data_IF_606672717774
#
_entry.id   IF_606672717774
#
_cell.length_a   1.000
_cell.length_b   1.000
_cell.length_c   1.000
_cell.angle_alpha   90.00
_cell.angle_beta   90.00
_cell.angle_gamma   90.00
#
_symmetry.space_group_name_H-M   'P 1'
#
loop_
_entity.id
_entity.type
_entity.pdbx_description
1 polymer ?
#
# COMPACT_ATOMS: atom_id res chain seq x y z
N UNK A 1 13.44 20.17 -49.83
CA UNK A 1 13.77 21.48 -48.66
C UNK A 1 13.16 20.66 -47.16
N UNK A 2 14.10 21.51 -46.19
CA UNK A 2 13.87 21.67 -45.07
C UNK A 2 14.55 20.19 -44.19
N UNK A 3 15.22 20.49 -44.22
CA UNK A 3 16.39 19.99 -42.74
C UNK A 3 15.92 18.81 -41.82
N UNK A 4 16.79 17.99 -41.66
CA UNK A 4 17.19 17.18 -40.40
C UNK A 4 17.85 17.96 -39.80
N UNK A 5 17.85 17.83 -38.08
CA UNK A 5 18.99 18.43 -37.31
C UNK A 5 19.10 16.54 -36.43
N UNK A 6 20.46 16.18 -36.70
CA UNK A 6 20.85 15.18 -35.50
C UNK A 6 21.42 16.15 -34.39
N UNK A 7 21.37 16.15 -33.20
CA UNK A 7 22.71 16.38 -31.94
C UNK A 7 23.27 14.93 -31.83
N UNK A 8 24.15 15.01 -32.54
CA UNK A 8 25.60 14.40 -31.81
C UNK A 8 26.27 15.42 -30.38
N UNK A 9 25.84 14.44 -29.09
CA UNK A 9 26.44 14.58 -28.19
C UNK A 9 28.17 14.27 -27.66
N UNK A 10 29.49 14.62 -28.52
CA UNK A 10 30.57 13.83 -27.80
C UNK A 10 31.04 14.23 -26.57
N UNK A 11 31.35 13.49 -25.93
CA UNK A 11 31.72 13.37 -24.48
C UNK A 11 33.39 14.01 -24.16
N UNK A 12 33.04 14.72 -23.02
CA UNK A 12 34.13 15.22 -22.10
C UNK A 12 34.35 14.19 -20.97
N UNK A 13 35.04 13.88 -20.91
CA UNK A 13 35.55 13.23 -19.51
C UNK A 13 36.29 14.66 -18.89
N UNK A 14 35.68 14.45 -17.73
CA UNK A 14 36.24 15.56 -16.23
C UNK A 14 36.05 14.56 -15.29
N UNK A 15 37.00 14.25 -14.41
CA UNK A 15 37.19 14.02 -13.20
C UNK A 15 37.24 14.78 -12.12
N UNK A 16 36.15 14.67 -11.42
CA UNK A 16 36.14 15.73 -9.99
C UNK A 16 35.65 15.15 -8.94
N UNK A 17 36.64 15.27 -8.07
CA UNK A 17 36.57 14.44 -7.03
C UNK A 17 35.37 14.30 -6.09
N UNK A 18 35.02 13.55 -5.10
CA UNK A 18 33.77 13.22 -4.48
C UNK A 18 34.04 14.23 -3.39
N UNK A 19 33.25 14.86 -3.49
CA UNK A 19 32.52 15.57 -2.05
C UNK A 19 31.54 15.16 -1.57
N UNK A 20 30.99 14.57 -0.64
CA UNK A 20 30.44 13.97 0.06
C UNK A 20 28.77 15.27 0.35
N UNK A 21 28.33 15.90 -0.06
CA UNK A 21 27.08 16.82 0.37
C UNK A 21 26.28 16.63 0.42
N UNK A 22 25.68 16.58 1.93
CA UNK A 22 24.81 16.55 2.09
C UNK A 22 23.32 16.77 1.56
N UNK A 23 23.04 16.55 0.54
CA UNK A 23 21.93 18.32 -0.11
C UNK A 23 20.86 17.72 0.46
N UNK A 24 20.11 18.46 1.54
CA UNK A 24 18.59 18.74 1.97
C UNK A 24 18.44 19.56 0.83
N UNK A 25 17.59 18.81 0.20
CA UNK A 25 15.92 19.36 -0.95
C UNK A 25 15.92 20.02 -0.14
N UNK A 26 16.03 21.59 -0.31
CA UNK A 26 14.78 22.22 -0.21
C UNK A 26 13.85 22.05 -0.54
N UNK A 27 12.64 21.77 0.19
CA UNK A 27 11.49 21.65 -0.59
C UNK A 27 11.15 23.18 -0.93
N UNK A 28 10.76 23.87 -1.69
CA UNK A 28 9.85 25.09 -1.50
C UNK A 28 8.56 24.74 -1.34
N UNK A 29 8.01 25.81 -1.24
CA UNK A 29 6.96 25.88 -0.65
C UNK A 29 5.65 25.17 -1.10
N UNK A 30 5.03 24.18 -0.71
CA UNK A 30 4.36 23.67 -1.59
C UNK A 30 3.53 24.75 -1.73
N UNK A 31 2.36 24.59 -3.28
CA UNK A 31 1.17 25.37 -3.04
C UNK A 31 0.40 25.52 -1.73
N UNK A 32 0.18 26.16 -0.91
CA UNK A 32 -0.51 26.42 0.50
C UNK A 32 -1.57 26.63 0.02
N UNK A 33 -2.55 25.38 0.18
CA UNK A 33 -3.86 25.61 -0.88
C UNK A 33 -4.71 27.53 -0.16
N UNK A 34 -5.47 27.73 -1.44
CA UNK A 34 -6.32 28.59 -1.48
C UNK A 34 -7.58 29.05 -1.00
N UNK A 35 -7.88 27.72 -0.17
CA UNK A 35 -9.68 27.76 0.61
C UNK A 35 -9.55 27.07 1.54
N UNK A 36 -10.20 27.01 2.24
CA UNK A 36 -10.69 26.36 3.74
C UNK A 36 -10.60 25.24 3.72
N UNK A 37 -10.20 24.24 4.63
CA UNK A 37 -10.29 23.40 4.86
C UNK A 37 -11.46 22.30 4.33
N UNK A 38 -11.62 21.38 3.12
CA UNK A 38 -12.67 20.37 2.46
C UNK A 38 -13.31 19.72 3.78
N UNK A 39 -12.59 19.55 4.96
CA UNK A 39 -13.40 18.75 6.27
C UNK A 39 -13.45 19.96 7.59
N UNK A 40 -14.90 20.26 7.48
CA UNK A 40 -15.66 20.98 8.23
C UNK A 40 -16.79 21.03 9.38
N UNK A 41 -16.32 19.31 9.46
CA UNK A 41 -17.31 18.81 10.61
C UNK A 41 -16.13 19.03 12.30
N UNK A 42 -17.07 18.97 13.62
CA UNK A 42 -16.24 18.60 14.36
C UNK A 42 -15.26 17.50 14.76
N UNK A 43 -14.06 17.71 15.15
CA UNK A 43 -12.92 16.63 15.49
C UNK A 43 -13.80 15.46 16.60
N UNK A 44 -13.15 14.51 16.48
CA UNK A 44 -13.82 13.00 17.31
C UNK A 44 -12.74 12.88 18.82
N UNK A 45 -11.67 13.86 18.93
CA UNK A 45 -10.64 14.10 19.73
C UNK A 45 -10.78 15.32 19.97
N UNK A 46 -10.45 16.24 20.94
CA UNK A 46 -9.62 17.24 21.68
C UNK A 46 -8.03 17.09 21.54
N UNK A 47 -7.22 16.17 20.90
CA UNK A 47 -6.04 16.34 20.97
C UNK A 47 -5.70 16.89 19.80
N UNK A 48 -4.74 17.50 20.23
CA UNK A 48 -3.76 18.78 19.58
C UNK A 48 -2.95 18.50 18.13
N UNK A 49 -2.82 18.72 17.15
CA UNK A 49 -1.75 18.17 16.68
C UNK A 49 -0.43 18.42 16.86
N UNK A 50 0.90 17.94 16.83
CA UNK A 50 2.11 17.84 16.89
C UNK A 50 2.51 19.07 15.87
N UNK A 51 2.26 19.55 14.65
CA UNK A 51 2.83 20.68 14.29
C UNK A 51 1.40 21.09 13.74
N UNK A 52 1.65 22.59 12.75
CA UNK A 52 1.24 23.47 12.07
C UNK A 52 0.53 22.57 10.68
N UNK A 53 -0.60 22.66 10.29
CA UNK A 53 -1.39 22.18 8.96
C UNK A 53 -1.00 20.64 9.27
N UNK A 54 -0.65 19.50 10.27
CA UNK A 54 -0.89 18.28 10.27
C UNK A 54 -2.27 18.18 10.13
N UNK A 55 -3.30 18.26 10.59
CA UNK A 55 -5.01 18.48 10.43
C UNK A 55 -5.31 19.42 9.77
N UNK A 56 -6.59 19.38 9.36
CA UNK A 56 -7.48 20.52 8.45
C UNK A 56 -6.05 21.32 7.61
N UNK A 57 -5.66 20.47 6.66
CA UNK A 57 -5.28 20.59 5.48
C UNK A 57 -5.89 21.48 4.66
N UNK A 58 -5.36 23.01 3.95
CA UNK A 58 -6.29 23.83 3.18
C UNK A 58 -6.56 22.99 2.65
N UNK A 59 -7.85 23.92 1.61
CA UNK A 59 -8.67 22.80 0.68
C UNK A 59 -7.75 23.45 -1.15
N UNK A 60 -7.90 22.58 -2.07
CA UNK A 60 -7.26 22.98 -3.00
C UNK A 60 -7.99 23.29 -4.26
N UNK A 61 -9.16 24.48 -4.82
CA UNK A 61 -9.67 24.17 -5.93
C UNK A 61 -9.02 23.78 -7.33
N UNK A 62 -8.90 22.87 -8.05
CA UNK A 62 -8.45 22.59 -9.21
C UNK A 62 -9.33 23.05 -10.12
N UNK A 63 -8.75 23.70 -11.07
CA UNK A 63 -8.79 24.31 -12.70
C UNK A 63 -9.25 23.11 -13.67
N UNK A 64 -8.63 22.01 -13.34
CA UNK A 64 -8.83 21.03 -14.43
C UNK A 64 -9.99 20.40 -14.44
N UNK A 65 -11.15 20.46 -15.30
CA UNK A 65 -12.33 20.04 -15.60
C UNK A 65 -12.05 18.37 -15.59
N UNK A 66 -13.33 17.77 -14.71
CA UNK A 66 -12.73 16.24 -14.63
C UNK A 66 -14.53 15.84 -14.99
N UNK A 67 -14.51 14.75 -15.71
CA UNK A 67 -15.72 13.77 -16.24
C UNK A 67 -16.04 12.40 -15.22
N UNK A 68 -16.36 12.09 -14.95
CA UNK A 68 -17.05 10.33 -14.61
C UNK A 68 -17.59 9.86 -15.12
N UNK A 69 -17.34 8.87 -16.15
CA UNK A 69 -18.12 7.63 -16.90
C UNK A 69 -18.08 6.47 -16.16
N UNK A 70 -19.43 5.57 -15.91
CA UNK A 70 -19.47 4.26 -15.56
C UNK A 70 -18.97 3.40 -16.24
N UNK A 71 -17.89 2.54 -16.07
CA UNK A 71 -17.33 2.02 -17.51
C UNK A 71 -18.20 0.12 -17.17
N UNK A 72 -18.43 0.07 -16.00
CA UNK A 72 -19.42 -1.38 -15.83
C UNK A 72 -19.81 -1.22 -14.40
N UNK A 73 -20.90 -1.47 -14.34
CA UNK A 73 -21.78 -1.74 -12.99
C UNK A 73 -22.38 -3.35 -12.37
N UNK A 74 -21.64 -4.00 -13.07
CA UNK A 74 -21.51 -6.14 -12.97
C UNK A 74 -20.34 -6.51 -12.05
N UNK A 75 -19.61 -5.67 -11.70
CA UNK A 75 -18.71 -6.18 -10.77
C UNK A 75 -19.13 -7.12 -9.26
N UNK A 76 -18.99 -7.69 -9.28
CA UNK A 76 -18.89 -8.15 -7.81
C UNK A 76 -18.16 -8.29 -6.50
N UNK A 77 -18.27 -7.29 -5.45
CA UNK A 77 -17.40 -6.61 -4.71
C UNK A 77 -16.24 -6.23 -4.85
N UNK A 78 -15.97 -5.61 -6.00
CA UNK A 78 -14.41 -5.29 -6.23
C UNK A 78 -13.52 -4.63 -4.98
N UNK A 79 -11.95 -5.04 -5.15
CA UNK A 79 -11.34 -4.31 -4.10
C UNK A 79 -10.12 -3.91 -5.03
N UNK A 80 -9.17 -4.08 -5.52
CA UNK A 80 -8.40 -3.82 -6.18
C UNK A 80 -8.29 -4.24 -7.33
N UNK A 81 -7.41 -3.16 -8.34
CA UNK A 81 -7.13 -3.06 -9.90
C UNK A 81 -6.29 -2.55 -10.24
N UNK A 82 -5.68 -2.74 -11.37
CA UNK A 82 -4.33 -2.52 -11.92
C UNK A 82 -4.76 -2.26 -13.57
N UNK A 83 -3.87 -1.56 -14.27
CA UNK A 83 -4.11 -1.04 -15.87
C UNK A 83 -3.43 -2.54 -15.95
N UNK A 84 -3.51 -2.82 -17.42
CA UNK A 84 -2.48 -3.52 -18.29
C UNK A 84 -2.16 -2.75 -19.44
N UNK A 85 -0.96 -2.82 -20.02
CA UNK A 85 -0.29 -2.52 -21.11
C UNK A 85 -1.13 -1.92 -22.11
N UNK A 86 -2.03 -2.92 -22.55
CA UNK A 86 -3.46 -2.14 -23.27
C UNK A 86 -4.42 -1.00 -22.97
N UNK A 87 -4.77 -0.75 -21.33
CA UNK A 87 -5.42 0.04 -21.08
C UNK A 87 -6.66 -0.73 -20.34
N UNK A 88 -6.62 -1.92 -20.61
CA UNK A 88 -7.40 -2.96 -19.99
C UNK A 88 -7.17 -2.68 -18.51
N UNK A 89 -8.19 -3.17 -17.43
CA UNK A 89 -7.65 -3.10 -16.13
C UNK A 89 -8.31 -4.68 -15.71
N UNK A 90 -7.44 -5.00 -14.86
CA UNK A 90 -7.53 -6.32 -14.35
C UNK A 90 -8.06 -5.91 -13.10
N UNK A 91 -9.22 -6.39 -12.60
CA UNK A 91 -9.59 -6.37 -11.23
C UNK A 91 -9.90 -7.51 -10.23
N UNK A 92 -9.83 -7.14 -9.04
CA UNK A 92 -10.15 -8.65 -8.08
C UNK A 92 -11.33 -8.03 -7.61
N UNK A 93 -12.31 -9.20 -7.67
CA UNK A 93 -13.55 -9.52 -6.46
C UNK A 93 -13.36 -10.18 -5.59
N UNK A 94 -13.48 -10.12 -4.04
CA UNK A 94 -13.37 -10.54 -3.43
C UNK A 94 -13.79 -11.75 -2.73
N UNK A 95 -14.73 -12.20 -3.12
CA UNK A 95 -14.73 -13.60 -3.44
C UNK A 95 -14.01 -14.89 -3.98
N UNK A 96 -12.74 -14.38 -4.60
CA UNK A 96 -11.97 -14.99 -4.71
C UNK A 96 -11.63 -15.12 -6.39
N UNK A 97 -12.54 -14.46 -7.25
CA UNK A 97 -12.30 -14.39 -8.54
C UNK A 97 -11.36 -12.68 -9.22
N UNK A 98 -10.89 -13.06 -10.25
CA UNK A 98 -10.37 -12.28 -11.34
C UNK A 98 -11.31 -11.53 -12.50
N UNK A 99 -11.46 -10.21 -12.96
CA UNK A 99 -11.91 -9.62 -14.13
C UNK A 99 -11.53 -9.04 -14.41
N UNK A 100 -11.43 -8.62 -16.34
CA UNK A 100 -10.88 -8.01 -16.81
C UNK A 100 -11.96 -7.02 -17.92
N UNK A 101 -12.10 -5.72 -17.20
CA UNK A 101 -12.96 -4.79 -17.43
C UNK A 101 -12.04 -4.36 -18.90
N UNK A 102 -12.88 -3.78 -20.26
CA UNK A 102 -12.24 -3.56 -21.51
C UNK A 102 -12.44 -1.94 -21.44
N UNK A 103 -11.72 -1.22 -21.80
CA UNK A 103 -11.89 0.52 -21.88
C UNK A 103 -13.43 0.94 -22.29
N UNK A 104 -14.14 0.02 -23.07
CA UNK A 104 -15.72 0.32 -23.07
C UNK A 104 -16.30 -0.06 -22.43
N UNK A 105 -16.22 -0.97 -21.34
CA UNK A 105 -16.77 -1.00 -19.49
C UNK A 105 -16.97 -2.84 -19.78
N UNK A 106 -16.80 -3.45 -21.10
CA UNK A 106 -17.36 -4.98 -21.73
C UNK A 106 -16.27 -5.89 -20.62
N UNK A 107 -16.78 -6.99 -19.78
CA UNK A 107 -16.21 -7.43 -18.49
C UNK A 107 -16.32 -8.84 -19.08
N UNK A 108 -14.69 -9.52 -18.96
CA UNK A 108 -14.46 -10.69 -19.13
C UNK A 108 -15.33 -11.84 -18.40
N UNK A 109 -15.66 -13.07 -18.44
CA UNK A 109 -15.41 -14.35 -17.50
C UNK A 109 -14.61 -13.88 -16.50
N UNK A 110 -14.75 -14.55 -15.03
CA UNK A 110 -13.99 -14.92 -14.02
C UNK A 110 -12.99 -15.56 -14.60
N UNK A 111 -11.93 -15.26 -13.84
CA UNK A 111 -10.17 -15.68 -14.23
C UNK A 111 -10.10 -16.37 -12.77
N UNK A 112 -9.99 -17.57 -12.91
CA UNK A 112 -10.03 -18.85 -11.89
C UNK A 112 -8.11 -19.20 -12.08
N UNK A 113 -7.86 -20.04 -11.29
CA UNK A 113 -7.03 -20.75 -10.47
C UNK A 113 -6.29 -20.28 -9.82
N UNK A 114 -6.76 -19.66 -8.64
CA UNK A 114 -6.21 -18.32 -7.94
C UNK A 114 -6.71 -19.49 -6.49
N UNK A 115 -5.69 -19.49 -5.42
CA UNK A 115 -6.10 -20.19 -3.82
C UNK A 115 -7.13 -19.99 -3.39
N UNK A 116 -7.48 -20.61 -2.79
CA UNK A 116 -9.13 -20.41 -2.19
C UNK A 116 -8.87 -18.98 -1.37
N UNK A 117 -9.66 -18.27 -1.42
CA UNK A 117 -9.46 -16.85 -0.09
C UNK A 117 -11.00 -17.67 0.96
N UNK A 118 -10.55 -16.61 1.75
CA UNK A 118 -11.69 -15.74 2.88
C UNK A 118 -12.10 -15.14 3.34
N UNK A 119 -12.94 -14.75 2.71
CA UNK A 119 -14.03 -13.03 2.15
C UNK A 119 -14.71 -12.93 2.82
N UNK A 120 -14.68 -13.41 4.26
CA UNK A 120 -15.79 -12.89 5.74
C UNK A 120 -15.18 -11.59 6.29
N UNK A 121 -16.12 -10.60 6.41
CA UNK A 121 -15.94 -9.62 6.93
C UNK A 121 -15.03 -8.77 5.89
N UNK A 122 -13.86 -7.85 6.22
CA UNK A 122 -13.06 -6.83 5.65
C UNK A 122 -11.90 -8.04 4.79
N UNK A 123 -11.96 -9.21 4.96
CA UNK A 123 -11.17 -10.27 3.94
C UNK A 123 -11.80 -10.74 2.48
N UNK A 124 -11.08 -11.13 1.62
CA UNK A 124 -11.35 -12.00 0.48
C UNK A 124 -10.03 -11.32 0.00
N UNK A 125 -10.17 -11.48 -1.51
CA UNK A 125 -8.64 -11.36 -2.65
C UNK A 125 -9.07 -9.69 -2.58
N UNK A 126 -7.64 -9.31 -2.31
CA UNK A 126 -7.82 -8.00 -1.68
C UNK A 126 -6.76 -7.45 -3.20
N UNK A 127 -5.58 -6.81 -3.18
CA UNK A 127 -4.82 -6.00 -3.87
C UNK A 127 -4.72 -6.73 -5.14
N UNK A 128 -4.17 -6.93 -6.32
CA UNK A 128 -3.23 -6.92 -7.53
C UNK A 128 -2.75 -5.71 -8.17
N UNK A 129 -1.40 -6.29 -8.67
CA UNK A 129 -0.44 -5.82 -9.65
C UNK A 129 0.26 -6.60 -10.16
N UNK A 130 0.42 -5.72 -11.83
CA UNK A 130 1.35 -7.25 -12.74
C UNK A 130 3.39 -6.51 -12.52
N UNK A 131 3.81 -7.49 -12.90
CA UNK A 131 5.05 -7.56 -12.51
C UNK A 131 5.72 -6.44 -13.92
N UNK A 132 6.91 -5.73 -13.54
CA UNK A 132 7.26 -5.00 -15.07
C UNK A 132 7.25 -5.15 -16.12
N UNK A 133 7.44 -6.40 -16.10
CA UNK A 133 8.03 -7.08 -17.74
C UNK A 133 6.63 -8.16 -17.94
N UNK A 134 5.64 -7.12 -17.77
CA UNK A 134 4.33 -8.52 -17.49
C UNK A 134 3.92 -9.01 -19.33
N UNK A 135 4.30 -7.82 -20.49
CA UNK A 135 4.00 -8.01 -21.28
C UNK A 135 4.88 -9.55 -22.47
N UNK A 136 6.11 -9.45 -21.44
CA UNK A 136 6.68 -10.99 -21.87
C UNK A 136 6.70 -12.16 -21.00
N UNK A 137 6.56 -11.95 -19.28
CA UNK A 137 6.13 -12.84 -18.33
C UNK A 137 4.47 -13.47 -17.99
N UNK A 138 3.76 -12.47 -18.16
CA UNK A 138 2.46 -12.18 -17.63
C UNK A 138 1.85 -12.34 -16.33
N UNK A 139 2.94 -12.07 -15.39
CA UNK A 139 3.07 -12.23 -14.20
C UNK A 139 2.42 -11.15 -13.14
N UNK A 140 1.47 -11.99 -12.48
CA UNK A 140 0.76 -11.21 -11.74
C UNK A 140 1.00 -11.23 -10.18
N UNK A 141 0.75 -10.72 -9.14
CA UNK A 141 1.13 -11.00 -7.90
C UNK A 141 -0.17 -9.82 -7.51
N UNK A 142 -0.64 -10.88 -6.10
CA UNK A 142 -2.22 -10.43 -5.38
C UNK A 142 -2.00 -10.72 -4.00
N UNK A 143 -2.59 -9.80 -3.40
CA UNK A 143 -2.77 -10.29 -1.80
C UNK A 143 -4.59 -10.96 -1.56
N UNK A 144 -4.52 -11.49 -0.49
CA UNK A 144 -5.52 -11.98 -0.49
C UNK A 144 -5.57 -12.71 1.29
N UNK A 145 -7.05 -12.32 1.89
CA UNK A 145 -6.99 -13.62 3.22
C UNK A 145 -6.87 -15.07 3.23
N UNK A 146 -5.55 -15.70 3.48
CA UNK A 146 -5.73 -17.13 2.99
C UNK A 146 -6.18 -17.97 4.72
N UNK A 147 -7.32 -18.52 5.13
CA UNK A 147 -7.77 -19.22 6.07
C UNK A 147 -6.19 -20.45 6.66
N UNK A 148 -6.22 -20.53 7.47
CA UNK A 148 -4.84 -21.55 8.54
C UNK A 148 -6.01 -22.25 9.20
N UNK A 149 -5.42 -23.47 10.04
CA UNK A 149 -5.91 -24.25 11.31
C UNK A 149 -5.90 -23.31 11.94
N UNK A 150 -5.44 -22.15 12.67
CA UNK A 150 -5.00 -21.43 13.53
C UNK A 150 -5.23 -20.19 13.58
N UNK A 151 -6.47 -20.28 12.46
CA UNK A 151 -7.10 -18.93 12.09
C UNK A 151 -7.08 -18.24 10.71
N UNK A 152 -6.57 -16.81 10.44
CA UNK A 152 -6.40 -16.31 9.08
C UNK A 152 -5.52 -15.22 8.82
N UNK A 153 -4.85 -14.86 7.89
CA UNK A 153 -3.89 -14.05 7.72
C UNK A 153 -4.05 -13.37 5.87
N UNK A 154 -2.61 -12.34 6.10
CA UNK A 154 -2.91 -11.05 5.04
C UNK A 154 -1.75 -12.24 4.26
N UNK A 155 -1.69 -12.62 3.14
CA UNK A 155 -0.78 -13.52 1.99
C UNK A 155 -0.36 -12.88 0.96
N UNK A 156 0.37 -12.99 0.27
CA UNK A 156 0.56 -12.88 -0.93
C UNK A 156 1.23 -13.85 -1.88
N UNK A 157 -0.13 -14.14 -3.01
CA UNK A 157 -0.06 -15.12 -4.17
C UNK A 157 0.98 -14.60 -5.40
N UNK A 158 1.69 -15.55 -6.03
CA UNK A 158 1.96 -15.10 -7.64
C UNK A 158 1.55 -16.03 -8.61
N UNK A 159 1.41 -16.15 -10.16
CA UNK A 159 1.04 -16.48 -11.08
C UNK A 159 1.01 -16.02 -12.41
N UNK A 160 0.85 -16.91 -13.06
CA UNK A 160 0.99 -16.69 -14.77
C UNK A 160 -0.66 -16.06 -15.46
N UNK A 161 -1.02 -15.12 -15.85
CA UNK A 161 -2.17 -15.19 -16.64
C UNK A 161 -2.00 -15.75 -17.68
N UNK A 162 -3.24 -16.75 -18.40
CA UNK A 162 -2.98 -17.26 -19.08
C UNK A 162 -2.90 -16.25 -20.60
N UNK A 163 -2.97 -17.27 -21.75
CA UNK A 163 -2.68 -16.56 -23.24
C UNK A 163 -4.17 -15.98 -23.24
N UNK A 164 -5.14 -16.76 -22.98
CA UNK A 164 -6.34 -16.57 -22.84
C UNK A 164 -7.27 -16.09 -22.14
N UNK A 165 -6.60 -15.58 -20.95
CA UNK A 165 -6.97 -14.76 -19.86
C UNK A 165 -8.01 -15.28 -19.06
N UNK A 166 -7.99 -16.63 -19.08
CA UNK A 166 -9.18 -17.16 -18.47
C UNK A 166 -8.54 -17.95 -17.53
N UNK A 167 -7.67 -17.95 -16.56
CA UNK A 167 -7.00 -18.86 -15.51
C UNK A 167 -5.68 -17.95 -14.89
N UNK A 168 -5.06 -18.10 -14.00
CA UNK A 168 -4.08 -18.14 -13.49
C UNK A 168 -3.16 -19.16 -13.23
N UNK A 169 -2.31 -19.63 -13.94
CA UNK A 169 -1.20 -20.50 -14.09
C UNK A 169 -0.35 -20.60 -13.13
N UNK A 170 -0.19 -21.31 -12.72
CA UNK A 170 1.10 -21.88 -11.45
C UNK A 170 0.79 -21.05 -10.14
N UNK A 171 -0.38 -20.87 -9.46
CA UNK A 171 -0.71 -20.13 -8.60
C UNK A 171 0.39 -20.63 -7.32
N UNK A 172 0.78 -19.48 -6.50
CA UNK A 172 1.79 -20.15 -5.61
C UNK A 172 1.31 -19.03 -4.49
N UNK A 173 1.48 -19.44 -2.85
CA UNK A 173 1.74 -18.05 -2.16
C UNK A 173 2.93 -18.53 -1.71
N UNK A 174 3.56 -17.18 -2.09
CA UNK A 174 4.90 -16.34 -1.67
C UNK A 174 4.99 -15.86 -0.60
N UNK A 175 4.75 -15.06 0.38
CA UNK A 175 4.43 -14.40 1.60
C UNK A 175 3.12 -14.96 2.23
N UNK A 176 2.92 -15.29 3.73
CA UNK A 176 2.30 -15.21 4.15
C UNK A 176 2.70 -13.71 5.77
N UNK A 177 1.65 -13.17 6.30
CA UNK A 177 2.11 -11.86 7.01
C UNK A 177 1.81 -13.19 8.46
N UNK A 178 2.58 -13.39 9.52
CA UNK A 178 2.47 -13.81 10.69
C UNK A 178 2.75 -13.59 11.95
N UNK A 179 2.12 -13.78 12.92
CA UNK A 179 1.22 -14.93 13.14
C UNK A 179 -0.41 -15.12 12.42
N UNK A 180 -0.73 -15.96 12.35
CA UNK A 180 -2.43 -16.16 11.85
C UNK A 180 -3.34 -15.57 13.21
N UNK A 181 -4.07 -14.96 13.09
CA UNK A 181 -5.22 -14.62 13.84
C UNK A 181 -6.78 -14.66 13.42
N UNK A 182 -7.44 -15.88 14.79
CA UNK A 182 -9.30 -15.80 14.48
C UNK A 182 -9.77 -14.57 14.56
N UNK A 183 -9.87 -13.44 13.46
CA UNK A 183 -10.54 -12.54 13.21
C UNK A 183 -10.79 -12.24 11.41
N UNK A 184 -11.73 -11.21 11.35
CA UNK A 184 -12.11 -10.72 10.12
C UNK A 184 -11.74 -9.08 10.15
N UNK A 185 -10.87 -8.40 10.66
CA UNK A 185 -10.71 -7.20 10.22
C UNK A 185 -9.20 -6.82 10.28
N UNK A 186 -9.20 -5.89 9.35
CA UNK A 186 -7.37 -5.32 9.72
C UNK A 186 -6.83 -6.03 8.97
N UNK A 187 -6.90 -6.41 7.74
CA UNK A 187 -6.21 -7.29 6.70
C UNK A 187 -4.80 -5.96 6.08
N UNK A 188 -5.12 -4.67 5.79
CA UNK A 188 -4.10 -4.21 5.10
C UNK A 188 -4.61 -4.72 3.50
N UNK A 189 -3.86 -4.68 3.14
CA UNK A 189 -3.59 -5.81 2.30
C UNK A 189 -3.53 -4.72 0.65
N UNK A 190 -2.94 -3.94 0.65
CA UNK A 190 -2.18 -2.94 -0.86
C UNK A 190 -0.87 -3.42 -1.02
N UNK A 191 -0.93 -3.84 -2.19
CA UNK A 191 0.24 -4.50 -3.16
C UNK A 191 0.70 -3.30 -4.31
N UNK A 192 2.33 -2.92 -3.77
CA UNK A 192 2.99 -1.89 -5.20
C UNK A 192 4.22 -2.48 -5.20
N UNK A 193 4.24 -2.78 -6.82
CA UNK A 193 5.89 -2.78 -7.11
C UNK A 193 6.80 -1.91 -7.12
N UNK A 194 7.70 -1.46 -6.90
CA UNK A 194 8.92 -0.55 -6.94
C UNK A 194 9.60 -0.76 -8.21
N UNK A 195 9.98 0.91 -8.02
CA UNK A 195 10.93 0.84 -9.48
C UNK A 195 12.33 -0.18 -9.52
N UNK A 196 13.11 -0.83 -8.36
CA UNK A 196 13.45 -1.57 -8.60
C UNK A 196 13.03 -3.25 -8.40
N UNK A 197 11.81 -3.31 -8.45
CA UNK A 197 10.89 -4.60 -9.24
C UNK A 197 10.82 -5.80 -8.07
N UNK A 198 10.79 -5.02 -6.24
CA UNK A 198 10.56 -5.86 -5.30
C UNK A 198 8.87 -5.04 -4.85
N UNK A 199 8.23 -5.73 -3.91
CA UNK A 199 6.94 -6.10 -3.90
C UNK A 199 6.94 -4.98 -2.17
N UNK A 200 5.78 -3.72 -2.37
CA UNK A 200 5.49 -3.78 -0.93
C UNK A 200 4.56 -3.89 -0.91
N UNK A 201 4.39 -4.31 1.06
CA UNK A 201 2.83 -4.99 1.32
C UNK A 201 2.48 -4.63 2.43
N UNK A 202 1.46 -4.08 2.65
CA UNK A 202 0.90 -3.50 4.01
C UNK A 202 -0.26 -4.83 4.34
N UNK A 203 -0.16 -4.47 5.87
CA UNK A 203 -0.64 -5.13 6.48
C UNK A 203 -1.59 -4.22 7.88
N UNK A 204 -2.63 -4.96 8.40
CA UNK A 204 -3.29 -4.81 9.12
C UNK A 204 -2.70 -5.24 10.58
N UNK A 205 -3.65 -4.81 11.71
CA UNK A 205 -2.73 -5.47 13.33
C UNK A 205 -4.45 -5.77 14.14
N UNK A 206 -5.41 -6.20 12.92
CA UNK A 206 -6.48 -7.40 13.38
C UNK A 206 -7.36 -7.02 13.89
N UNK A 207 -7.61 -5.78 14.40
CA UNK A 207 -8.52 -4.80 14.95
C UNK A 207 -8.73 -5.30 16.74
N UNK A 208 -7.92 -5.91 17.64
CA UNK A 208 -8.26 -6.91 18.36
C UNK A 208 -7.59 -6.61 19.59
N UNK A 209 -8.00 -6.28 20.58
CA UNK A 209 -7.06 -6.01 22.09
C UNK A 209 -5.68 -6.58 22.26
N UNK A 210 -5.81 -7.79 22.18
CA UNK A 210 -4.85 -8.70 22.18
C UNK A 210 -3.02 -8.84 21.10
N UNK A 211 -4.07 -8.06 19.67
CA UNK A 211 -2.89 -8.04 18.32
C UNK A 211 -2.79 -6.30 18.20
N UNK A 212 -3.30 -5.51 18.76
CA UNK A 212 -3.00 -4.14 18.82
C UNK A 212 -1.29 -4.24 19.08
N UNK A 213 -0.98 -4.59 20.15
CA UNK A 213 0.93 -4.29 20.71
C UNK A 213 1.78 -4.93 19.51
N UNK A 214 1.40 -5.93 18.53
CA UNK A 214 1.80 -6.34 17.57
C UNK A 214 2.06 -5.57 16.59
N UNK A 215 1.42 -4.39 16.24
CA UNK A 215 2.15 -3.23 15.25
C UNK A 215 3.20 -2.87 15.90
N UNK A 216 3.95 -2.75 17.48
CA UNK A 216 5.16 -2.58 17.65
C UNK A 216 6.20 -3.40 18.02
N UNK A 217 5.51 -4.59 17.81
CA UNK A 217 6.47 -5.90 17.76
C UNK A 217 7.58 -6.44 16.43
N UNK A 218 8.28 -6.32 16.47
CA UNK A 218 9.44 -6.39 15.12
C UNK A 218 9.66 -8.11 14.46
N UNK A 219 8.81 -9.06 15.29
CA UNK A 219 8.81 -10.69 15.05
C UNK A 219 7.43 -10.87 15.05
N UNK A 220 6.40 -9.77 14.36
CA UNK A 220 4.99 -10.14 13.82
C UNK A 220 5.23 -9.08 12.56
N UNK A 221 4.42 -9.67 11.71
CA UNK A 221 4.04 -9.00 10.50
C UNK A 221 2.47 -8.40 10.78
N UNK A 222 2.47 -8.27 11.70
CA UNK A 222 0.78 -7.15 11.91
C UNK A 222 0.73 -5.83 12.41
N UNK A 223 0.59 -5.05 11.25
CA UNK A 223 0.52 -3.33 11.66
C UNK A 223 1.88 -3.12 10.82
N UNK A 224 2.17 -3.35 9.62
CA UNK A 224 3.21 -3.40 8.85
C UNK A 224 3.39 -3.28 7.42
N UNK A 225 4.40 -2.25 7.39
CA UNK A 225 4.39 -2.23 5.60
C UNK A 225 5.95 -3.14 5.63
N UNK A 226 5.84 -4.34 4.63
CA UNK A 226 6.50 -5.15 4.37
C UNK A 226 7.48 -4.76 2.85
N UNK A 227 8.71 -5.30 2.64
CA UNK A 227 9.14 -5.10 1.49
C UNK A 227 9.86 -6.64 0.88
N UNK A 228 9.46 -6.95 0.14
CA UNK A 228 9.88 -8.43 -0.33
C UNK A 228 10.28 -8.63 -1.78
N UNK A 229 11.19 -9.69 -1.97
CA UNK A 229 11.17 -9.61 -3.43
C UNK A 229 10.08 -10.40 -4.54
N UNK A 230 10.17 -10.66 -6.15
CA UNK A 230 9.37 -10.93 -6.19
C UNK A 230 8.90 -12.80 -5.72
N UNK A 231 9.55 -13.07 -5.34
CA UNK A 231 9.77 -14.51 -4.81
C UNK A 231 9.51 -14.73 -3.49
N UNK A 232 8.73 -13.33 -2.46
CA UNK A 232 8.74 -13.58 -0.90
C UNK A 232 9.81 -13.27 -0.23
N UNK A 233 11.01 -13.44 -0.46
CA UNK A 233 12.06 -13.07 0.27
C UNK A 233 12.29 -11.85 0.50
N UNK A 234 12.88 -11.29 1.58
CA UNK A 234 13.31 -9.98 2.23
C UNK A 234 14.14 -9.15 1.04
N UNK A 235 13.89 -8.11 1.12
CA UNK A 235 14.57 -6.96 -0.22
C UNK A 235 15.89 -7.27 0.48
N UNK A 236 16.57 -6.86 -0.41
CA UNK A 236 18.21 -6.51 0.05
C UNK A 236 18.10 -4.98 0.57
N UNK A 237 18.77 -4.43 1.67
CA UNK A 237 19.14 -3.31 1.95
C UNK A 237 17.44 -3.08 2.90
N UNK A 238 16.79 -4.04 3.26
CA UNK A 238 15.48 -4.06 4.60
C UNK A 238 16.24 -3.65 5.61
N UNK A 239 15.62 -2.27 6.39
CA UNK A 239 15.97 -1.50 7.98
C UNK A 239 16.68 -2.83 9.15
N UNK A 240 15.61 -3.86 9.15
CA UNK A 240 15.66 -5.41 9.82
C UNK A 240 16.67 -6.31 9.57
N UNK A 241 16.68 -6.31 8.37
CA UNK A 241 17.35 -7.85 7.82
C UNK A 241 18.21 -8.39 8.56
N UNK A 242 19.11 -7.62 9.23
CA UNK A 242 20.38 -8.37 10.44
C UNK A 242 19.85 -8.32 12.01
N UNK A 243 18.99 -8.00 12.13
CA UNK A 243 18.51 -7.32 13.68
C UNK A 243 17.81 -8.63 14.26
N UNK A 244 18.70 -9.04 15.70
CA UNK A 244 17.90 -10.43 16.05
C UNK A 244 16.49 -10.35 16.51
N UNK A 245 15.83 -11.23 16.54
CA UNK A 245 14.48 -11.55 16.42
C UNK A 245 13.37 -10.39 16.31
N UNK A 246 13.53 -9.54 14.86
CA UNK A 246 13.27 -8.92 13.81
C UNK A 246 12.44 -9.93 12.72
N UNK A 247 11.66 -9.58 12.05
CA UNK A 247 10.95 -10.21 10.43
C UNK A 247 11.92 -9.63 9.32
N UNK A 248 12.93 -10.41 8.67
CA UNK A 248 13.71 -9.52 7.95
C UNK A 248 13.39 -8.72 6.56
N UNK A 249 12.06 -8.90 6.23
CA UNK A 249 11.39 -8.25 5.94
C UNK A 249 10.24 -7.14 5.73
N UNK A 250 10.51 -6.60 6.92
CA UNK A 250 9.99 -5.48 7.80
C UNK A 250 10.36 -3.89 7.06
N UNK A 251 9.89 -3.20 6.33
CA UNK A 251 10.31 -1.63 6.17
C UNK A 251 9.86 -0.72 7.45
N UNK A 252 8.47 -1.01 7.34
CA UNK A 252 8.46 -0.21 8.99
C UNK A 252 7.01 -0.57 9.37
N UNK A 253 6.99 0.04 10.48
CA UNK A 253 6.14 -1.04 12.02
C UNK A 253 5.37 0.56 12.50
N UNK A 254 4.41 -0.25 13.50
CA UNK A 254 3.60 0.69 14.11
C UNK A 254 2.12 1.34 13.03
N UNK A 255 1.90 0.55 12.28
CA UNK A 255 0.54 0.67 11.32
C UNK A 255 -0.75 -0.19 12.23
N UNK A 256 -1.72 1.20 12.15
CA UNK A 256 -3.19 0.23 12.45
C UNK A 256 -4.06 -0.74 11.24
N UNK A 257 -3.99 0.22 10.52
CA UNK A 257 -5.15 -0.57 9.06
C UNK A 257 -4.46 0.17 7.78
N UNK A 258 -3.05 0.02 7.22
CA UNK A 258 -3.14 0.70 6.48
C UNK A 258 -3.88 0.57 4.69
N UNK A 259 -4.56 1.28 4.38
CA UNK A 259 -5.69 0.44 2.97
C UNK A 259 -5.37 1.31 1.61
N UNK A 260 -3.83 2.19 2.03
CA UNK A 260 -3.69 2.89 0.61
C UNK A 260 -1.96 2.88 0.38
N UNK A 261 -1.49 2.38 -0.78
CA UNK A 261 0.02 2.70 -0.74
C UNK A 261 0.48 3.31 -2.17
N UNK A 262 1.32 3.93 -2.36
CA UNK A 262 1.65 4.60 -3.80
C UNK A 262 3.24 5.03 -3.74
N UNK A 263 3.47 4.47 -5.17
CA UNK A 263 4.79 5.40 -5.12
C UNK A 263 4.81 7.17 -5.63
N UNK A 264 5.13 7.55 -4.91
CA UNK A 264 5.32 9.36 -5.75
C UNK A 264 6.03 9.23 -7.06
N UNK A 265 5.34 9.73 -8.16
CA UNK A 265 5.26 9.49 -9.54
C UNK A 265 6.57 9.84 -9.84
N UNK A 266 7.26 11.24 -9.29
CA UNK A 266 8.68 11.48 -9.49
C UNK A 266 9.82 10.82 -8.59
N UNK A 267 9.85 11.72 -7.19
CA UNK A 267 10.79 11.09 -6.11
C UNK A 267 10.64 9.52 -5.84
N UNK A 268 9.63 8.78 -5.86
CA UNK A 268 9.95 7.48 -5.86
C UNK A 268 9.31 6.70 -4.35
N UNK A 269 8.84 8.15 -3.36
CA UNK A 269 8.80 8.02 -2.01
C UNK A 269 7.37 7.09 -1.83
N UNK A 270 7.74 6.34 -1.05
CA UNK A 270 6.33 5.36 -0.49
C UNK A 270 5.21 6.49 -0.05
N UNK A 271 3.72 6.22 0.33
CA UNK A 271 3.05 6.97 0.91
C UNK A 271 1.68 6.15 1.23
N UNK A 272 0.99 6.13 2.26
CA UNK A 272 0.57 5.50 2.63
C UNK A 272 -0.91 6.41 3.17
N UNK A 273 -1.96 5.65 3.22
CA UNK A 273 -2.87 5.96 4.48
C UNK A 273 -3.81 4.83 4.97
N UNK A 274 -4.05 5.00 6.23
CA UNK A 274 -4.55 4.31 6.89
C UNK A 274 -5.68 4.39 8.00
N UNK A 275 -6.36 3.85 8.24
CA UNK A 275 -7.37 3.71 9.50
C UNK A 275 -7.20 3.87 10.21
N UNK A 276 -7.21 5.10 11.29
CA UNK A 276 -7.53 4.96 12.41
C UNK A 276 -8.53 4.84 13.51
N UNK A 277 -8.79 4.26 14.46
CA UNK A 277 -9.83 4.08 15.49
C UNK A 277 -11.55 4.75 15.02
N UNK A 278 -11.78 5.30 16.04
CA UNK A 278 -12.85 6.42 15.79
C UNK A 278 -11.75 8.11 15.39
N UNK A 279 -11.70 8.24 14.39
CA UNK A 279 -10.97 9.52 13.97
C UNK A 279 -9.43 8.60 13.87
N UNK A 280 -8.81 10.19 13.77
CA UNK A 280 -6.87 9.52 13.30
C UNK A 280 -6.31 8.98 12.44
N UNK A 281 -7.65 8.96 11.19
CA UNK A 281 -7.43 8.21 9.94
C UNK A 281 -5.70 9.03 9.36
N UNK A 282 -4.75 8.50 8.58
CA UNK A 282 -3.32 8.90 8.65
C UNK A 282 -3.15 9.00 7.18
N UNK A 283 -2.34 10.24 6.76
CA UNK A 283 -1.29 10.17 5.38
C UNK A 283 -0.10 10.17 5.77
N UNK A 284 0.88 9.35 6.02
CA UNK A 284 2.14 9.04 6.08
C UNK A 284 2.83 8.96 4.91
N UNK A 285 4.16 9.58 4.74
CA UNK A 285 5.28 9.22 3.83
C UNK A 285 6.18 8.49 4.70
N UNK A 286 6.22 7.05 4.30
CA UNK A 286 6.68 5.97 4.77
C UNK A 286 8.52 5.44 4.50
N UNK A 287 8.96 5.79 5.58
CA UNK A 287 10.61 5.67 5.57
C UNK A 287 11.18 4.60 6.49
N UNK A 288 12.08 3.81 6.03
CA UNK A 288 12.65 2.66 6.34
C UNK A 288 13.03 3.03 7.93
N UNK A 289 12.65 1.57 8.47
CA UNK A 289 12.53 1.04 9.94
C UNK A 289 12.03 2.27 10.70
N UNK A 290 11.52 3.07 10.42
CA UNK A 290 10.57 3.71 10.79
C UNK A 290 9.31 3.79 11.79
N UNK A 291 8.79 3.82 12.82
CA UNK A 291 8.03 3.69 13.87
C UNK A 291 7.10 4.70 13.51
N UNK A 292 5.44 4.09 13.01
CA UNK A 292 4.24 5.21 13.27
C UNK A 292 3.33 4.88 13.88
N UNK A 293 3.83 5.03 14.91
CA UNK A 293 3.67 4.79 16.35
C UNK A 293 2.07 3.59 17.11
N UNK A 294 1.59 3.19 16.74
CA UNK A 294 0.24 2.46 16.50
C UNK A 294 0.46 1.49 17.59
N UNK A 295 -0.07 0.90 18.54
CA UNK A 295 -1.38 1.47 19.47
C UNK A 295 -0.79 2.83 20.19
N UNK A 296 0.71 3.12 20.49
CA UNK A 296 1.06 3.64 21.68
C UNK A 296 0.68 4.86 21.12
N UNK A 297 0.91 5.52 20.22
CA UNK A 297 0.45 7.04 20.15
C UNK A 297 -0.77 7.03 18.68
N UNK A 298 -1.72 7.70 18.64
CA UNK A 298 -2.92 7.96 17.98
C UNK A 298 -3.63 9.54 18.11
N UNK A 299 -4.26 10.21 16.78
CA UNK A 299 -5.04 10.76 17.06
C UNK A 299 -6.89 10.70 17.32
N UNK A 300 -6.53 9.43 17.39
CA UNK A 300 -8.04 8.86 17.36
C UNK A 300 -8.30 8.41 19.00
N UNK A 301 -9.93 7.76 19.00
CA UNK A 301 -9.92 7.39 20.40
C UNK A 301 -10.99 6.46 19.82
N UNK A 302 -10.93 5.02 21.25
CA UNK A 302 -12.21 4.36 21.02
C UNK A 302 -12.96 4.46 20.56
N UNK A 303 -14.09 3.35 19.93
CA UNK A 303 -15.37 4.18 19.71
C UNK A 303 -16.20 4.25 20.57
N UNK A 304 -16.03 3.77 21.98
CA UNK A 304 -16.56 4.04 23.14
C UNK A 304 -16.59 5.70 23.62
N UNK A 305 -15.63 6.18 22.79
CA UNK A 305 -15.15 7.64 23.60
C UNK A 305 -14.46 7.72 24.36
N UNK A 306 -13.58 6.37 24.99
CA UNK A 306 -12.35 6.35 25.87
C UNK A 306 -11.18 6.38 24.94
N UNK A 307 -9.94 7.28 25.63
CA UNK A 307 -8.67 6.74 25.57
C UNK A 307 -8.28 5.59 25.30
N UNK A 308 -7.49 5.83 23.35
CA UNK A 308 -6.40 4.48 23.57
C UNK A 308 -5.57 4.37 23.89
N UNK A 309 -5.01 3.56 24.72
CA UNK A 309 -3.91 3.23 25.66
C UNK A 309 -4.30 4.40 26.79
N UNK A 310 -2.55 5.30 26.58
CA UNK A 310 -2.37 6.47 27.55
C UNK A 310 -3.35 7.74 26.86
N UNK A 311 -3.63 7.47 25.47
CA UNK A 311 -4.20 8.87 24.78
C UNK A 311 -3.38 9.81 24.79
N UNK A 312 -1.44 9.40 24.22
CA UNK A 312 -0.69 9.45 24.05
C UNK A 312 -0.76 10.15 22.50
N UNK A 313 -0.34 11.54 21.96
CA UNK A 313 -0.21 12.30 20.50
C UNK A 313 1.39 12.48 19.58
N UNK A 314 1.82 12.37 20.59
CA UNK A 314 3.37 12.02 20.60
C UNK A 314 4.36 11.29 21.58
N UNK A 315 5.56 10.73 21.05
CA UNK A 315 6.83 10.62 21.17
C UNK A 315 8.03 10.34 20.70
N UNK A 316 9.32 10.42 21.82
CA UNK A 316 10.26 10.47 20.92
C UNK A 316 10.71 9.48 19.35
N UNK A 317 11.23 9.41 18.41
CA UNK A 317 11.50 8.14 17.31
C UNK A 317 10.94 9.57 15.67
#
# INVERSE_FOLDING_TARGET
MNHTILILCAGISAVAGAQCGNSAMQSGPAPMGDSAPVESRKPNSDYRPAFAGQTRAPGVHTKTPWEAKVLTRALSRPWGLTALPDGRLLITEKGGTMRIAGTNGTLSAPITGLPTVNDAGQGGLLDVAIDPAFAQNRLVYWTFSEALPDGNLTAVGKGKLSADERRIEGATVIYRARPAYDGTLHYGGRLVVDRAGYLFVSTGERSDLATRPQAQWLNSALGKVLRITRDGQPAPGNPFLNQKNAFPELYSYGHRNIQGLALHPETGALWESEMGPRGGDEVNRIEAGKNYGWPAITYGIEYSGSKVGPGATQAPG
#
